data_IF_804642860257
#
_entry.id   IF_804642860257
#
_cell.length_a   1.000
_cell.length_b   1.000
_cell.length_c   1.000
_cell.angle_alpha   90.00
_cell.angle_beta   90.00
_cell.angle_gamma   90.00
#
_symmetry.space_group_name_H-M   'P 1'
#
loop_
_entity.id
_entity.type
_entity.pdbx_description
1 polymer ?
#
# COMPACT_ATOMS: atom_id res chain seq x y z
N UNK A 1 0.76 -32.46 -27.37
CA UNK A 1 0.44 -32.92 -26.40
C UNK A 1 0.50 -31.84 -24.89
N UNK A 2 0.00 -30.65 -25.39
CA UNK A 2 0.05 -29.94 -24.02
C UNK A 2 -1.45 -29.13 -23.92
N UNK A 3 -2.25 -29.26 -24.60
CA UNK A 3 -3.56 -29.11 -23.91
C UNK A 3 -4.49 -29.87 -22.89
N UNK A 4 -3.79 -31.18 -22.60
CA UNK A 4 -4.76 -31.67 -21.12
C UNK A 4 -4.01 -31.69 -20.17
N UNK A 5 -3.25 -30.49 -20.03
CA UNK A 5 -2.25 -30.06 -18.63
C UNK A 5 -3.20 -28.84 -18.06
N UNK A 6 -3.79 -28.32 -18.58
CA UNK A 6 -4.71 -27.11 -18.54
C UNK A 6 -5.96 -27.38 -17.66
N UNK A 7 -6.78 -28.65 -18.63
CA UNK A 7 -7.83 -29.09 -17.51
C UNK A 7 -7.94 -29.80 -16.59
N UNK A 8 -6.58 -29.77 -16.16
CA UNK A 8 -5.98 -30.53 -14.56
C UNK A 8 -5.67 -29.43 -13.90
N UNK A 9 -5.21 -28.50 -14.00
CA UNK A 9 -4.93 -27.42 -13.40
C UNK A 9 -6.43 -26.45 -13.11
N UNK A 10 -7.14 -26.08 -14.17
CA UNK A 10 -7.75 -25.57 -13.81
C UNK A 10 -9.28 -26.53 -12.71
N UNK A 11 -8.93 -27.30 -13.05
CA UNK A 11 -10.10 -28.49 -11.63
C UNK A 11 -9.13 -28.22 -10.80
N UNK A 12 -7.91 -28.22 -10.66
CA UNK A 12 -7.05 -28.62 -9.05
C UNK A 12 -7.94 -27.06 -8.37
N UNK A 13 -7.83 -25.65 -9.06
CA UNK A 13 -7.65 -24.62 -8.75
C UNK A 13 -9.32 -23.97 -8.54
N UNK A 14 -10.29 -24.97 -9.38
CA UNK A 14 -11.95 -24.74 -8.91
C UNK A 14 -11.88 -25.48 -7.63
N UNK A 15 -12.18 -26.79 -7.54
CA UNK A 15 -11.75 -27.56 -6.40
C UNK A 15 -11.28 -26.68 -5.25
N UNK A 16 -10.36 -26.40 -5.07
CA UNK A 16 -9.53 -25.50 -4.09
C UNK A 16 -10.62 -24.12 -3.84
N UNK A 17 -11.13 -23.68 -4.83
CA UNK A 17 -12.44 -22.93 -4.56
C UNK A 17 -13.80 -23.24 -3.79
N UNK A 18 -14.12 -24.43 -4.34
CA UNK A 18 -15.13 -24.99 -4.08
C UNK A 18 -14.61 -25.53 -2.47
N UNK A 19 -13.80 -26.08 -1.92
CA UNK A 19 -13.13 -26.56 -0.77
C UNK A 19 -13.75 -25.16 0.28
N UNK A 20 -13.26 -24.21 0.15
CA UNK A 20 -13.69 -22.91 0.92
C UNK A 20 -15.18 -23.01 1.37
N UNK A 21 -15.94 -23.28 0.50
CA UNK A 21 -17.36 -23.51 0.12
C UNK A 21 -18.49 -24.07 0.84
N UNK A 22 -18.21 -25.39 1.19
CA UNK A 22 -18.11 -26.93 1.44
C UNK A 22 -17.64 -27.72 2.42
N UNK A 23 -18.07 -27.37 3.87
CA UNK A 23 -17.81 -28.25 5.23
C UNK A 23 -18.19 -29.80 4.83
N UNK A 24 -17.09 -30.17 3.95
CA UNK A 24 -17.62 -31.84 3.25
C UNK A 24 -16.73 -32.78 4.37
N UNK A 25 -16.34 -34.18 4.41
CA UNK A 25 -15.79 -34.66 5.36
C UNK A 25 -14.30 -35.22 4.56
N UNK A 26 -13.50 -34.46 4.44
CA UNK A 26 -11.96 -34.11 3.94
C UNK A 26 -11.53 -35.44 4.29
N UNK A 27 -11.61 -36.19 5.08
CA UNK A 27 -9.89 -37.05 5.33
C UNK A 27 -10.48 -38.21 4.37
N UNK A 28 -11.26 -38.64 4.53
CA UNK A 28 -11.52 -39.96 3.57
C UNK A 28 -11.53 -39.94 1.87
N UNK A 29 -11.68 -38.55 1.56
CA UNK A 29 -11.87 -37.91 0.19
C UNK A 29 -10.48 -38.10 -0.34
N UNK A 30 -10.07 -37.28 0.74
CA UNK A 30 -8.56 -37.07 0.21
C UNK A 30 -7.39 -38.17 0.20
N UNK A 31 -7.97 -39.01 0.89
CA UNK A 31 -7.30 -40.12 1.13
C UNK A 31 -7.04 -41.24 0.29
N UNK A 32 -8.43 -40.89 -0.63
CA UNK A 32 -8.60 -41.92 -1.94
C UNK A 32 -7.95 -41.42 -2.84
N UNK A 33 -8.00 -39.98 -3.16
CA UNK A 33 -7.13 -39.30 -4.40
C UNK A 33 -5.96 -39.36 -4.23
N UNK A 34 -5.25 -39.03 -3.11
CA UNK A 34 -3.79 -38.81 -3.26
C UNK A 34 -3.40 -41.20 -3.26
N UNK A 35 -4.05 -41.55 -2.26
CA UNK A 35 -3.88 -43.12 -3.14
C UNK A 35 -4.00 -43.59 -4.47
N UNK A 36 -4.79 -42.89 -5.62
CA UNK A 36 -5.01 -43.21 -6.81
C UNK A 36 -4.18 -41.98 -7.84
N UNK A 37 -4.07 -41.03 -7.38
CA UNK A 37 -3.23 -40.00 -8.35
C UNK A 37 -1.71 -40.71 -8.71
N UNK A 38 -1.30 -40.24 -9.93
CA UNK A 38 -0.12 -40.19 -10.40
C UNK A 38 1.47 -39.86 -9.82
N UNK A 39 2.93 -40.17 -9.64
CA UNK A 39 3.77 -39.91 -8.82
C UNK A 39 4.39 -38.78 -9.67
N UNK A 40 3.50 -37.87 -10.91
CA UNK A 40 3.75 -37.41 -11.58
C UNK A 40 2.92 -35.62 -10.84
N UNK A 41 0.84 -35.96 -11.04
CA UNK A 41 0.47 -35.52 -10.52
C UNK A 41 0.92 -35.00 -8.64
N UNK A 42 1.05 -35.94 -8.23
CA UNK A 42 1.65 -35.56 -6.75
C UNK A 42 2.86 -34.22 -6.65
N UNK A 43 3.53 -34.61 -7.65
CA UNK A 43 5.41 -33.86 -8.08
C UNK A 43 4.58 -32.69 -8.14
N UNK A 44 3.63 -32.25 -9.69
CA UNK A 44 2.85 -30.81 -9.42
C UNK A 44 2.01 -30.19 -8.60
N UNK A 45 1.17 -31.51 -7.69
CA UNK A 45 0.14 -30.48 -6.36
C UNK A 45 1.45 -30.14 -5.43
N UNK A 46 2.78 -30.48 -5.06
CA UNK A 46 3.78 -30.42 -4.54
C UNK A 46 4.31 -29.20 -4.08
N UNK A 47 4.90 -28.57 -5.82
CA UNK A 47 5.24 -27.60 -6.15
C UNK A 47 4.42 -26.37 -5.77
N UNK A 48 2.76 -26.74 -6.92
CA UNK A 48 2.23 -25.62 -6.17
C UNK A 48 1.74 -24.90 -4.75
N UNK A 49 1.71 -26.07 -4.11
CA UNK A 49 1.59 -25.74 -2.79
C UNK A 49 2.61 -24.70 -1.84
N UNK A 50 4.28 -25.49 -2.46
CA UNK A 50 5.14 -24.86 -2.39
C UNK A 50 5.56 -23.58 -2.34
N UNK A 51 4.64 -23.05 -3.50
CA UNK A 51 4.58 -21.57 -4.75
C UNK A 51 3.88 -20.66 -3.25
N UNK A 52 2.36 -21.13 -3.07
CA UNK A 52 1.19 -20.68 -2.18
C UNK A 52 2.22 -20.45 -0.95
N UNK A 53 2.40 -21.44 0.00
CA UNK A 53 3.41 -21.34 1.22
C UNK A 53 4.36 -20.00 1.25
N UNK A 54 4.78 -20.21 -0.06
CA UNK A 54 6.47 -18.67 -0.51
C UNK A 54 5.79 -17.16 -0.61
N UNK A 55 4.86 -17.81 -1.19
CA UNK A 55 3.66 -16.00 -1.31
C UNK A 55 2.94 -15.44 -0.06
N UNK A 56 2.42 -16.72 0.58
CA UNK A 56 1.49 -16.14 2.06
C UNK A 56 2.51 -15.75 2.64
N UNK A 57 4.07 -16.38 2.96
CA UNK A 57 4.77 -16.17 4.16
C UNK A 57 5.58 -14.63 3.72
N UNK A 58 5.67 -14.73 2.33
CA UNK A 58 6.38 -12.81 2.24
C UNK A 58 5.05 -12.01 2.57
N UNK A 59 3.82 -12.17 1.97
CA UNK A 59 2.87 -11.30 2.30
C UNK A 59 2.88 -10.68 3.76
N UNK A 60 3.37 -12.20 4.83
CA UNK A 60 3.18 -11.44 6.17
C UNK A 60 4.02 -10.81 6.69
N UNK A 61 5.73 -11.61 5.86
CA UNK A 61 6.65 -10.85 6.23
C UNK A 61 6.81 -9.50 5.80
N UNK A 62 6.00 -9.16 4.52
CA UNK A 62 6.11 -7.76 4.60
C UNK A 62 5.35 -6.63 4.95
N UNK A 63 4.21 -7.41 5.38
CA UNK A 63 2.86 -6.70 6.30
C UNK A 63 3.80 -6.50 7.64
N UNK A 64 4.07 -7.50 8.24
CA UNK A 64 4.83 -7.31 9.95
C UNK A 64 6.20 -6.29 9.81
N UNK A 65 6.74 -6.16 8.40
CA UNK A 65 7.83 -5.60 8.48
C UNK A 65 7.35 -3.96 8.38
N UNK A 66 6.18 -3.72 7.52
CA UNK A 66 5.55 -2.53 7.47
C UNK A 66 4.56 -2.07 8.48
N UNK A 67 4.66 -2.52 9.45
CA UNK A 67 3.81 -2.74 10.55
C UNK A 67 4.88 -2.63 11.89
N UNK A 68 6.03 -2.88 11.83
CA UNK A 68 7.28 -1.92 12.65
C UNK A 68 6.78 -0.31 12.54
N UNK A 69 6.72 0.08 13.62
CA UNK A 69 7.18 1.55 13.80
C UNK A 69 8.42 1.39 13.43
N UNK A 70 8.91 2.48 12.56
CA UNK A 70 10.72 2.62 12.38
C UNK A 70 10.65 3.61 13.47
N UNK A 71 11.29 3.59 14.88
CA UNK A 71 11.56 3.96 15.83
C UNK A 71 13.05 4.91 15.34
N UNK A 72 12.55 5.40 14.06
CA UNK A 72 12.87 6.98 13.36
C UNK A 72 12.05 7.84 14.81
N UNK A 73 12.31 8.04 15.45
CA UNK A 73 12.03 9.15 16.39
C UNK A 73 11.21 10.16 15.41
N UNK A 74 10.83 10.62 15.57
CA UNK A 74 9.87 11.63 14.54
C UNK A 74 10.59 13.12 14.96
N UNK A 75 11.98 13.35 15.20
CA UNK A 75 13.06 14.13 15.46
C UNK A 75 12.07 15.46 14.26
N UNK A 76 10.54 16.12 14.92
CA UNK A 76 10.25 17.81 14.02
C UNK A 76 11.67 18.48 14.93
N UNK A 77 11.77 19.18 13.73
CA UNK A 77 12.82 20.19 13.89
C UNK A 77 12.57 21.16 14.86
N UNK A 78 13.49 21.61 15.67
CA UNK A 78 12.64 22.59 17.31
C UNK A 78 12.11 23.77 16.76
N UNK A 79 12.22 24.24 15.57
CA UNK A 79 11.83 25.35 14.98
C UNK A 79 10.18 25.55 14.75
N UNK A 80 9.74 26.66 15.30
CA UNK A 80 8.18 26.58 14.69
C UNK A 80 7.67 27.31 13.48
N UNK A 81 8.73 27.75 13.17
CA UNK A 81 8.41 28.05 11.22
C UNK A 81 8.87 26.97 10.59
N UNK A 82 8.21 26.13 10.27
CA UNK A 82 8.83 24.94 9.01
C UNK A 82 9.06 25.27 7.57
N UNK A 83 9.87 25.42 7.45
CA UNK A 83 10.57 26.47 6.17
C UNK A 83 9.84 25.47 4.88
N UNK A 84 10.03 25.72 3.43
CA UNK A 84 9.49 24.73 2.34
C UNK A 84 10.71 23.51 2.27
N UNK A 85 12.05 24.04 2.88
CA UNK A 85 12.97 23.00 2.81
C UNK A 85 12.71 21.34 3.37
N UNK A 86 12.24 22.13 5.34
CA UNK A 86 12.27 21.57 5.80
C UNK A 86 10.69 20.17 5.72
N UNK A 87 9.69 20.46 5.13
CA UNK A 87 9.10 19.93 4.68
C UNK A 87 8.42 19.10 2.88
N UNK A 88 10.34 19.61 2.63
CA UNK A 88 10.54 19.00 1.34
C UNK A 88 9.35 19.40 -0.24
N UNK A 89 9.37 20.39 0.14
CA UNK A 89 8.38 21.36 -1.08
C UNK A 89 8.69 20.89 -2.44
N UNK A 90 7.76 20.76 -3.53
CA UNK A 90 8.13 20.66 -4.45
C UNK A 90 8.50 22.28 -5.57
N UNK A 91 9.70 22.02 -5.92
CA UNK A 91 9.78 23.61 -6.74
C UNK A 91 9.08 24.34 -7.21
N UNK A 92 8.75 25.87 -7.23
CA UNK A 92 7.60 26.15 -8.01
C UNK A 92 7.84 27.44 -8.28
N UNK A 93 7.64 28.14 -9.45
CA UNK A 93 8.49 29.42 -9.91
C UNK A 93 7.39 30.19 -9.54
N UNK A 94 8.40 31.33 -8.08
CA UNK A 94 7.59 32.30 -7.80
C UNK A 94 7.30 33.67 -8.51
N UNK A 95 6.36 33.46 -8.91
CA UNK A 95 6.25 35.17 -9.90
C UNK A 95 5.21 36.02 -9.08
N UNK A 96 4.56 35.66 -7.93
CA UNK A 96 4.01 36.07 -6.49
C UNK A 96 4.50 36.85 -5.66
N UNK A 97 5.20 37.97 -5.97
CA UNK A 97 5.95 38.50 -5.08
C UNK A 97 4.45 39.36 -4.27
N UNK A 98 4.52 39.53 -2.59
CA UNK A 98 3.10 39.90 -2.17
C UNK A 98 4.09 41.51 -2.22
N UNK A 99 2.18 42.30 -2.63
CA UNK A 99 2.91 43.46 -3.50
C UNK A 99 3.21 44.56 -1.81
N UNK A 100 3.87 45.27 -1.80
CA UNK A 100 4.58 46.47 -1.09
C UNK A 100 2.88 46.94 0.03
N UNK A 101 1.91 47.41 -0.89
CA UNK A 101 0.55 47.71 -0.70
C UNK A 101 0.33 47.04 0.28
N UNK A 102 0.40 45.60 0.43
CA UNK A 102 -0.28 44.41 1.17
C UNK A 102 0.22 44.25 2.15
N UNK A 103 1.28 45.56 2.80
CA UNK A 103 2.09 45.09 4.01
C UNK A 103 1.86 46.46 4.89
N UNK A 104 1.76 46.01 6.41
CA UNK A 104 1.42 44.67 6.76
C UNK A 104 0.08 44.13 6.33
N UNK A 105 -0.17 42.98 6.76
CA UNK A 105 -1.59 42.29 6.62
C UNK A 105 -2.20 42.36 7.43
N UNK A 106 -3.55 43.14 6.85
CA UNK A 106 -4.89 43.79 6.94
C UNK A 106 -6.23 42.51 7.35
N UNK A 107 -6.04 41.42 6.43
CA UNK A 107 -6.80 40.11 6.57
C UNK A 107 -6.05 38.80 6.90
N UNK A 108 -6.62 38.24 7.97
CA UNK A 108 -5.99 36.41 7.95
C UNK A 108 -7.15 35.42 7.80
N UNK A 109 -7.30 34.80 7.32
CA UNK A 109 -8.62 33.86 7.01
C UNK A 109 -8.03 32.07 7.35
N UNK A 110 -8.45 31.73 8.05
CA UNK A 110 -8.36 30.44 8.83
C UNK A 110 -8.74 29.49 7.98
N UNK A 111 -8.38 28.55 7.89
CA UNK A 111 -8.97 27.25 7.14
C UNK A 111 -8.65 26.00 7.75
N UNK A 112 -9.55 24.74 7.67
CA UNK A 112 -9.25 23.40 7.38
C UNK A 112 -8.97 22.99 6.43
N UNK A 113 -7.87 21.94 6.00
CA UNK A 113 -7.32 20.99 4.79
C UNK A 113 -8.45 20.51 4.34
N UNK A 114 -9.38 19.88 5.18
CA UNK A 114 -9.98 19.16 5.06
C UNK A 114 -9.37 17.32 5.19
N UNK A 115 -8.22 17.36 5.15
CA UNK A 115 -7.80 16.10 5.03
C UNK A 115 -7.81 15.43 6.33
N UNK A 116 -6.75 13.72 6.42
CA UNK A 116 -6.56 13.36 7.89
C UNK A 116 -5.79 14.23 8.40
N UNK A 117 -6.08 14.25 9.74
CA UNK A 117 -5.25 14.69 10.93
C UNK A 117 -3.96 14.03 11.02
N UNK A 118 -2.73 15.01 11.58
CA UNK A 118 -1.77 14.62 11.76
C UNK A 118 -0.74 14.72 13.10
N UNK A 119 -0.32 14.34 13.20
CA UNK A 119 0.04 14.08 14.53
C UNK A 119 2.14 14.64 14.90
N UNK A 120 2.19 13.60 13.93
CA UNK A 120 4.06 13.13 13.59
C UNK A 120 4.65 14.30 12.76
N UNK A 121 5.88 14.95 12.56
CA UNK A 121 6.17 15.78 11.80
C UNK A 121 6.27 14.82 10.37
N UNK A 122 6.80 13.43 10.31
CA UNK A 122 6.62 12.36 9.11
C UNK A 122 5.11 12.42 8.40
N UNK A 123 4.26 12.17 9.31
CA UNK A 123 2.55 12.46 8.54
C UNK A 123 2.93 13.38 8.45
N UNK A 124 2.89 14.57 9.11
CA UNK A 124 2.48 16.10 8.52
C UNK A 124 3.08 16.65 6.85
N UNK A 125 4.38 16.30 7.14
CA UNK A 125 5.18 15.99 5.42
C UNK A 125 4.45 15.61 4.81
N UNK A 126 4.38 14.29 4.52
CA UNK A 126 3.11 13.30 3.83
C UNK A 126 2.14 14.51 3.54
N UNK A 127 1.31 14.63 4.49
CA UNK A 127 -0.01 15.19 4.14
C UNK A 127 0.10 16.59 3.47
N UNK A 128 0.95 17.37 3.94
CA UNK A 128 1.74 18.70 3.10
C UNK A 128 1.88 18.32 1.81
N UNK A 129 2.93 17.85 1.40
CA UNK A 129 2.95 17.24 -0.20
C UNK A 129 2.11 17.11 -0.50
N UNK A 130 1.20 15.80 -0.14
CA UNK A 130 -0.03 15.43 -1.28
C UNK A 130 -0.97 16.80 -1.44
N UNK A 131 -1.29 17.27 -0.42
CA UNK A 131 -2.05 18.55 -1.04
C UNK A 131 -1.54 19.72 -1.69
N UNK A 132 -0.14 19.62 -1.62
CA UNK A 132 0.62 20.36 -2.42
C UNK A 132 0.71 19.82 -3.88
N UNK A 133 0.89 18.49 -4.34
CA UNK A 133 0.38 17.92 -5.34
C UNK A 133 -0.61 18.32 -5.69
N UNK A 134 -1.96 17.92 -5.45
CA UNK A 134 -3.23 18.28 -5.79
C UNK A 134 -3.21 19.52 -6.48
N UNK A 135 -3.17 20.27 -5.42
CA UNK A 135 -2.81 22.26 -5.71
C UNK A 135 -2.15 22.49 -7.09
N UNK A 136 -1.11 21.76 -7.49
CA UNK A 136 -0.48 21.79 -8.80
C UNK A 136 -1.01 20.63 -9.79
N UNK A 137 -1.37 19.73 -9.43
CA UNK A 137 -2.26 19.04 -10.80
C UNK A 137 -3.05 19.00 -11.37
N UNK A 138 -4.34 19.89 -10.21
CA UNK A 138 -5.64 20.07 -10.56
C UNK A 138 -5.59 21.59 -10.85
N UNK A 139 -4.72 22.13 -10.35
CA UNK A 139 -5.25 23.73 -10.19
C UNK A 139 -4.36 24.87 -10.87
N UNK A 140 -2.80 24.37 -11.19
CA UNK A 140 -1.46 24.30 -11.54
C UNK A 140 -1.11 26.13 -10.81
N UNK A 141 -1.43 26.07 -9.29
CA UNK A 141 -0.29 26.73 -8.35
C UNK A 141 -0.21 26.24 -7.60
N UNK A 142 0.80 26.76 -6.89
CA UNK A 142 1.07 26.35 -5.61
C UNK A 142 0.42 26.34 -4.16
N UNK A 143 0.50 25.97 -3.31
CA UNK A 143 0.40 26.43 -2.17
C UNK A 143 0.33 27.98 -1.81
N UNK A 144 -0.93 28.34 -1.01
CA UNK A 144 -0.59 29.94 -0.97
C UNK A 144 -0.17 30.04 -0.03
#
# INVERSE_FOLDING_TARGET
MVILSSRFIIWCVTLAALILIFELPLPRYLWNIVKNSSRTERLSCAVALLVLITCIALIVYFTVQSSQPADAEDISPDDWNITREMWLAQPYDYHTFIKEEFRPTMLVIIHHTASKDCTTHAQCVTEVRNIQNDYLTRLGYDLP
#
